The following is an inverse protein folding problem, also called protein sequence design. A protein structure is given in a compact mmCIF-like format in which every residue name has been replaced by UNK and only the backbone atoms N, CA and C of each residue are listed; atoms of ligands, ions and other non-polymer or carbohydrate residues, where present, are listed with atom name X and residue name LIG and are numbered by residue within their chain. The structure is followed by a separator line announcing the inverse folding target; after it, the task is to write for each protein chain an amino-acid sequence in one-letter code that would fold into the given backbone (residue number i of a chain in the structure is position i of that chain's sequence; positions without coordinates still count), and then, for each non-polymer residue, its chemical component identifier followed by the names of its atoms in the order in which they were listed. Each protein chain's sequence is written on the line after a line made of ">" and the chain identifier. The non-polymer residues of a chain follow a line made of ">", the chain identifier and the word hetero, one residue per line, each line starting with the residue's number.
data_IF_297518995851
#
_entry.id   IF_297518995851
#
_cell.length_a   1.000
_cell.length_b   1.000
_cell.length_c   1.000
_cell.angle_alpha   90.00
_cell.angle_beta   90.00
_cell.angle_gamma   90.00
#
_symmetry.space_group_name_H-M   'P 1'
#
loop_
_entity.id
_entity.type
_entity.pdbx_description
1 polymer ?
#
# COMPACT_ATOMS: atom_id res chain seq x y z
N UNK A 1 21.57 9.98 13.76
CA UNK A 1 20.38 10.65 12.83
C UNK A 1 19.93 9.51 12.90
N UNK A 2 18.78 9.17 13.19
CA UNK A 2 17.66 7.90 12.60
C UNK A 2 16.93 8.31 11.21
N UNK A 3 17.56 7.59 10.24
CA UNK A 3 17.29 7.48 8.96
C UNK A 3 15.81 7.82 9.04
N UNK A 4 15.20 8.63 9.15
CA UNK A 4 13.62 8.43 8.70
C UNK A 4 13.67 8.42 7.20
N UNK A 5 13.12 7.10 6.79
CA UNK A 5 12.63 7.30 5.40
C UNK A 5 11.34 8.13 5.23
N UNK A 6 11.72 8.69 4.11
CA UNK A 6 10.36 9.61 3.67
C UNK A 6 9.51 8.72 3.25
N UNK A 7 7.88 9.61 3.34
CA UNK A 7 7.03 9.01 2.52
C UNK A 7 6.96 8.30 1.45
N UNK A 8 7.61 9.13 0.27
CA UNK A 8 7.98 8.87 -0.85
C UNK A 8 8.83 7.39 -1.03
N UNK A 9 9.55 7.25 -0.11
CA UNK A 9 10.59 6.19 -0.01
C UNK A 9 9.56 4.64 0.01
N UNK A 10 8.57 4.54 1.26
CA UNK A 10 7.59 4.11 2.02
C UNK A 10 6.95 3.55 0.52
N UNK A 11 6.25 4.91 -0.16
CA UNK A 11 5.11 4.32 -1.31
C UNK A 11 5.87 3.46 -2.06
N UNK A 12 7.11 3.34 -2.48
CA UNK A 12 8.17 2.88 -3.85
C UNK A 12 8.27 1.19 -2.73
N UNK A 13 8.72 0.92 -1.71
CA UNK A 13 9.08 0.04 -0.94
C UNK A 13 7.87 -0.84 -0.68
N UNK A 14 6.39 0.05 -0.72
CA UNK A 14 5.05 -1.10 -0.18
C UNK A 14 4.93 -1.53 -1.69
N UNK A 15 4.85 -0.43 -2.36
CA UNK A 15 4.76 -0.86 -4.09
C UNK A 15 5.25 -2.49 -4.80
N UNK A 16 6.56 -2.27 -3.89
CA UNK A 16 7.51 -3.42 -4.11
C UNK A 16 7.19 -4.70 -3.26
N UNK A 17 7.04 -4.44 -1.97
CA UNK A 17 5.99 -5.43 -1.22
C UNK A 17 4.77 -6.05 -1.48
N UNK A 18 3.97 -5.45 -2.30
CA UNK A 18 2.65 -5.65 -2.78
C UNK A 18 2.57 -6.94 -4.42
N UNK A 19 3.93 -6.05 -5.24
CA UNK A 19 4.46 -7.03 -5.90
C UNK A 19 5.46 -8.84 -5.22
N UNK A 20 6.40 -8.34 -4.59
CA UNK A 20 6.41 -9.29 -3.96
C UNK A 20 5.29 -10.27 -3.38
N UNK A 21 4.58 -9.96 -2.77
CA UNK A 21 3.24 -10.66 -1.98
C UNK A 21 2.31 -11.34 -2.99
N UNK A 22 1.95 -10.58 -4.22
CA UNK A 22 1.64 -11.32 -5.43
C UNK A 22 2.35 -12.11 -6.51
N UNK A 23 3.52 -11.82 -5.87
CA UNK A 23 4.18 -13.63 -6.66
C UNK A 23 3.96 -14.65 -5.13
N UNK A 24 4.84 -14.35 -4.02
CA UNK A 24 4.17 -15.31 -3.19
C UNK A 24 2.38 -15.80 -3.00
N UNK A 25 1.88 -15.14 -3.01
CA UNK A 25 0.10 -15.44 -3.25
C UNK A 25 -0.23 -16.88 -4.23
N UNK A 26 -1.09 -17.62 -3.50
CA UNK A 26 -1.90 -18.63 -4.57
C UNK A 26 -3.17 -17.64 -4.62
N UNK A 27 -3.84 -17.07 -4.44
CA UNK A 27 -5.11 -16.46 -4.93
C UNK A 27 -4.57 -14.97 -5.98
N UNK A 28 -5.51 -15.52 -6.81
CA UNK A 28 -5.31 -14.87 -8.03
C UNK A 28 -5.79 -13.70 -7.97
N UNK A 29 -7.07 -13.64 -7.49
CA UNK A 29 -8.13 -12.12 -7.27
C UNK A 29 -7.00 -11.30 -6.33
N UNK A 30 -6.18 -11.71 -5.47
CA UNK A 30 -5.33 -11.23 -4.12
C UNK A 30 -3.90 -10.27 -5.42
N UNK A 31 -3.42 -11.48 -6.16
CA UNK A 31 -2.57 -11.02 -6.80
C UNK A 31 -2.65 -9.93 -8.11
N UNK A 32 -3.42 -9.61 -8.82
CA UNK A 32 -4.09 -9.00 -9.53
C UNK A 32 -4.71 -7.26 -9.15
N UNK A 33 -5.07 -7.59 -7.56
CA UNK A 33 -5.17 -6.64 -6.44
C UNK A 33 -3.91 -5.58 -6.51
N UNK A 34 -3.19 -6.61 -5.87
CA UNK A 34 -1.49 -5.69 -4.77
C UNK A 34 -1.05 -5.75 -6.46
N UNK A 35 -0.97 -6.15 -7.69
CA UNK A 35 -0.26 -5.88 -8.64
C UNK A 35 -0.59 -4.05 -9.54
N UNK A 36 -2.53 -4.13 -9.38
CA UNK A 36 -2.80 -3.07 -9.56
C UNK A 36 -2.70 -2.18 -8.47
N UNK A 37 -2.51 -2.22 -7.28
CA UNK A 37 -2.00 -1.24 -6.37
C UNK A 37 -0.51 -0.78 -6.68
N UNK A 38 0.59 -1.80 -6.66
CA UNK A 38 1.13 -1.53 -6.97
C UNK A 38 1.76 0.07 -7.88
N UNK A 39 1.39 -0.92 -9.34
CA UNK A 39 1.09 0.14 -10.43
C UNK A 39 0.39 1.33 -10.16
N UNK A 40 -0.08 1.45 -9.75
CA UNK A 40 -1.08 3.00 -9.15
C UNK A 40 -0.21 4.06 -8.10
N UNK A 41 0.55 3.10 -7.18
CA UNK A 41 0.84 4.01 -6.17
C UNK A 41 1.85 4.35 -6.91
N UNK A 42 3.22 3.59 -7.42
CA UNK A 42 4.96 4.03 -7.74
C UNK A 42 4.95 5.50 -8.26
N UNK A 43 3.43 5.87 -9.41
CA UNK A 43 3.51 7.13 -9.64
C UNK A 43 2.75 8.63 -8.92
N UNK A 44 2.40 8.10 -8.06
CA UNK A 44 1.82 9.18 -6.71
C UNK A 44 3.08 9.00 -5.66
N UNK A 45 4.03 8.54 -5.98
CA UNK A 45 4.75 8.48 -4.53
C UNK A 45 5.59 10.08 -4.49
N UNK A 46 5.98 10.57 -5.68
CA UNK A 46 6.30 11.75 -5.23
C UNK A 46 5.48 13.02 -5.22
N UNK A 47 4.35 12.86 -4.85
CA UNK A 47 2.96 13.54 -4.37
C UNK A 47 3.47 14.47 -3.28
N UNK A 48 3.06 15.87 -3.25
CA UNK A 48 3.04 16.63 -1.68
C UNK A 48 2.45 15.89 -0.29
N UNK A 49 1.45 15.39 -0.59
CA UNK A 49 0.87 14.41 0.25
C UNK A 49 2.36 13.75 1.05
N UNK A 50 3.17 12.87 0.48
CA UNK A 50 4.07 12.07 0.79
C UNK A 50 5.40 12.48 1.75
N UNK A 51 5.38 14.05 1.39
CA UNK A 51 6.29 14.65 2.23
C UNK A 51 5.92 15.49 2.81
N UNK A 52 4.50 15.33 3.59
CA UNK A 52 4.12 15.48 4.72
C UNK A 52 4.34 14.87 6.06
N UNK A 53 4.65 15.25 7.50
CA UNK A 53 4.42 14.59 8.50
C UNK A 53 3.56 13.09 8.16
N UNK A 54 1.99 13.82 8.28
CA UNK A 54 1.07 12.85 8.22
C UNK A 54 0.83 12.07 6.96
N UNK A 55 1.69 12.52 5.71
CA UNK A 55 1.87 11.30 4.98
C UNK A 55 2.81 10.60 4.89
N UNK A 56 3.41 10.64 6.13
CA UNK A 56 4.72 9.37 6.08
C UNK A 56 4.07 8.82 6.97
N UNK A 57 3.25 9.00 8.36
CA UNK A 57 2.93 8.77 8.99
C UNK A 57 1.61 7.46 8.51
N UNK A 58 1.01 7.67 7.95
CA UNK A 58 0.08 6.82 7.49
C UNK A 58 0.51 5.42 6.41
N UNK A 59 2.16 6.09 5.92
CA UNK A 59 2.76 4.68 5.42
C UNK A 59 3.27 4.45 6.31
N UNK A 60 4.16 4.91 7.20
CA UNK A 60 4.11 3.50 8.20
C UNK A 60 3.18 2.66 8.58
N UNK A 61 1.90 2.87 8.83
CA UNK A 61 0.41 2.24 9.16
C UNK A 61 0.33 1.69 8.18
N UNK A 62 0.27 1.43 6.59
CA UNK A 62 0.05 0.78 5.69
C UNK A 62 1.19 0.15 5.70
N UNK A 63 2.32 -0.05 5.78
CA UNK A 63 3.33 -0.55 5.57
C UNK A 63 3.43 -1.85 6.86
N UNK A 64 3.29 -1.62 8.08
CA UNK A 64 2.99 -2.14 9.16
C UNK A 64 1.94 -3.53 9.27
N UNK A 65 0.46 -3.29 8.72
CA UNK A 65 -0.68 -3.75 8.35
C UNK A 65 -0.33 -4.65 7.14
N UNK A 66 0.21 -4.39 6.10
CA UNK A 66 0.67 -4.90 5.17
C UNK A 66 1.36 -6.09 5.13
N UNK A 67 2.69 -6.07 6.14
CA UNK A 67 3.36 -6.92 7.07
C UNK A 67 2.34 -8.24 7.55
N UNK A 68 2.02 -7.22 8.21
CA UNK A 68 0.69 -8.20 9.58
C UNK A 68 0.29 -9.55 8.19
N UNK A 69 -1.04 -8.56 7.29
CA UNK A 69 -1.99 -9.32 6.15
C UNK A 69 -0.66 -10.34 5.51
N UNK A 70 -0.08 -10.21 5.25
CA UNK A 70 1.26 -10.90 4.63
C UNK A 70 1.29 -12.15 5.27
N UNK A 71 1.77 -12.48 6.70
CA UNK A 71 1.30 -13.50 7.19
C UNK A 71 0.36 -14.30 7.55
N UNK A 72 -0.59 -13.27 8.21
CA UNK A 72 -2.06 -14.15 8.04
C UNK A 72 -2.36 -14.50 6.76
N UNK A 73 -2.19 -14.02 5.32
CA UNK A 73 -2.34 -14.62 4.11
C UNK A 73 -2.11 -15.94 3.78
N UNK A 74 -0.54 -16.14 4.36
CA UNK A 74 -0.31 -17.65 3.89
C UNK A 74 -0.96 -18.95 5.43
N UNK A 75 -1.67 -18.13 6.32
CA UNK A 75 -2.55 -19.18 6.82
C UNK A 75 -4.04 -19.11 6.56
N UNK A 76 -4.03 -18.33 5.30
CA UNK A 76 -5.62 -18.62 4.95
C UNK A 76 -5.77 -19.68 3.95
N UNK A 77 -6.83 -20.91 4.65
CA UNK A 77 -7.78 -22.04 3.80
C UNK A 77 -7.75 -21.96 2.58
N UNK A 78 -8.54 -20.30 2.15
CA UNK A 78 -9.22 -19.89 0.99
C UNK A 78 -9.38 -18.98 0.28
N UNK A 79 -9.50 -18.95 -0.83
CA UNK A 79 -9.70 -17.41 -1.12
C UNK A 79 -10.79 -16.00 -0.52
N UNK A 80 -12.06 -16.79 -0.06
CA UNK A 80 -12.83 -15.83 0.27
C UNK A 80 -12.19 -15.17 1.60
N UNK A 81 -11.23 -15.94 2.63
CA UNK A 81 -10.73 -15.44 3.51
C UNK A 81 -9.50 -14.78 3.67
N UNK A 82 -9.09 -15.17 2.49
CA UNK A 82 -8.42 -14.11 2.27
C UNK A 82 -8.44 -12.63 1.80
N UNK A 83 -9.86 -12.95 1.04
CA UNK A 83 -10.13 -11.59 0.37
C UNK A 83 -10.82 -10.94 1.16
N UNK A 84 -11.43 -11.51 2.37
CA UNK A 84 -12.04 -10.69 3.53
C UNK A 84 -11.21 -10.20 4.47
N UNK A 85 -9.91 -10.75 4.35
CA UNK A 85 -8.93 -10.18 5.20
C UNK A 85 -8.44 -8.94 4.90
N UNK A 86 -8.25 -9.42 3.74
CA UNK A 86 -7.07 -7.61 2.51
C UNK A 86 -7.92 -6.72 2.11
N UNK A 87 -9.37 -7.10 1.88
CA UNK A 87 -10.40 -5.92 1.67
C UNK A 87 -10.33 -4.63 2.12
N UNK A 88 -10.48 -4.97 3.76
CA UNK A 88 -10.35 -3.78 4.48
C UNK A 88 -8.98 -2.93 4.15
N UNK A 89 -8.19 -3.49 3.58
CA UNK A 89 -6.80 -2.75 3.60
C UNK A 89 -6.83 -2.17 2.30
N UNK A 90 -7.18 -2.40 1.34
CA UNK A 90 -7.31 -2.33 -0.26
C UNK A 90 -8.23 -1.03 -0.08
N UNK A 91 -9.73 -0.84 0.49
CA UNK A 91 -10.86 -0.18 0.33
C UNK A 91 -9.96 1.24 1.52
N UNK A 92 -9.00 1.32 2.32
CA UNK A 92 -8.77 2.13 2.79
C UNK A 92 -7.05 2.85 1.88
N UNK A 93 -6.46 2.09 1.36
CA UNK A 93 -5.45 2.10 0.80
C UNK A 93 -5.89 3.19 -0.44
N UNK A 94 -7.09 2.87 -0.96
CA UNK A 94 -7.77 3.31 -2.45
C UNK A 94 -8.49 5.00 -2.39
N UNK A 95 -9.00 4.91 -1.09
CA UNK A 95 -9.44 6.36 -0.57
C UNK A 95 -8.01 6.84 -0.16
N UNK A 96 -7.07 6.67 0.38
CA UNK A 96 -5.68 7.78 0.58
C UNK A 96 -5.14 8.01 -0.82
N UNK A 97 -5.44 6.98 -1.91
CA UNK A 97 -4.62 7.06 -3.31
C UNK A 97 -5.53 8.08 -3.77
N UNK A 98 -7.06 7.99 -3.75
CA UNK A 98 -7.88 8.54 -4.47
C UNK A 98 -7.59 10.08 -3.67
N UNK A 99 -7.37 10.27 -2.57
CA UNK A 99 -7.11 11.55 -2.48
C UNK A 99 -5.58 12.33 -2.34
N UNK A 100 -4.94 11.73 -2.57
CA UNK A 100 -3.38 12.46 -3.18
C UNK A 100 -3.55 12.23 -4.46
N UNK A 101 -4.66 11.80 -5.43
CA UNK A 101 -4.81 11.85 -6.76
C UNK A 101 -5.64 13.22 -6.88
N UNK A 102 -6.05 13.67 -6.25
CA UNK A 102 -6.87 14.60 -5.89
C UNK A 102 -6.70 15.98 -5.87
N UNK A 103 -5.45 15.82 -5.48
CA UNK A 103 -4.78 16.87 -4.27
C UNK A 103 -3.99 17.81 -5.47
N UNK A 104 -5.10 18.72 -5.83
CA UNK A 104 -3.84 19.97 -6.67
C UNK A 104 -3.45 20.42 -5.64
N UNK A 105 -1.88 20.80 -6.57
CA UNK A 105 -1.26 21.48 -6.02
C UNK A 105 -0.96 22.84 -6.09
N UNK A 106 -1.38 23.77 -5.22
CA UNK A 106 -1.64 25.27 -5.20
C UNK A 106 -0.01 25.43 -4.95
N UNK A 107 0.35 25.81 -6.31
CA UNK A 107 1.34 26.53 -6.62
C UNK A 107 0.95 28.16 -6.12
N UNK A 108 2.01 28.01 -5.12
CA UNK A 108 1.79 29.21 -4.25
C UNK A 108 3.13 29.95 -4.38
#
# INVERSE_FOLDING_TARGET
>A
MSEHKSGTQMVRELSQTFRDTAEATQFDSIKEKLSSLADTMEPIAGKLYFKTQKGTDDMIEYVDEMADIQKKLADCADAGAAESLCNPYFERLEKTIKHVKTMKVRMT
#
